data_IF_128612355636
#
_entry.id   IF_128612355636
#
_cell.length_a   1.000
_cell.length_b   1.000
_cell.length_c   1.000
_cell.angle_alpha   90.00
_cell.angle_beta   90.00
_cell.angle_gamma   90.00
#
_symmetry.space_group_name_H-M   'P 1'
#
loop_
_entity.id
_entity.type
_entity.pdbx_description
1 polymer ?
#
# COMPACT_ATOMS: atom_id res chain seq x y z
N UNK A 1 19.55 -12.29 0.55
CA UNK A 1 19.67 -13.82 1.26
C UNK A 1 18.93 -14.07 2.33
N UNK A 2 17.95 -15.04 2.59
CA UNK A 2 17.38 -15.80 3.06
C UNK A 2 17.12 -15.44 4.24
N UNK A 3 15.71 -14.91 4.72
CA UNK A 3 15.55 -15.32 6.24
C UNK A 3 13.90 -15.38 6.04
N UNK A 4 13.74 -17.03 5.04
CA UNK A 4 12.29 -17.36 5.24
C UNK A 4 12.32 -18.16 6.78
N UNK A 5 11.85 -17.50 7.79
CA UNK A 5 11.45 -17.74 9.32
C UNK A 5 10.05 -18.57 9.32
N UNK A 6 9.99 -19.46 9.33
CA UNK A 6 8.76 -20.67 9.50
C UNK A 6 8.04 -19.71 10.76
N UNK A 7 7.41 -18.95 10.55
CA UNK A 7 5.99 -18.48 11.35
C UNK A 7 5.28 -19.85 11.99
N UNK A 8 5.70 -20.96 12.46
CA UNK A 8 4.53 -22.22 12.64
C UNK A 8 3.63 -21.24 13.99
N UNK A 9 2.06 -20.93 13.01
CA UNK A 9 1.44 -20.76 13.71
C UNK A 9 0.76 -21.64 14.22
N UNK A 10 1.35 -22.25 15.52
CA UNK A 10 -0.24 -22.66 16.69
C UNK A 10 -1.20 -22.46 16.58
N UNK A 11 -2.32 -22.87 16.15
CA UNK A 11 -3.23 -22.69 16.17
C UNK A 11 -3.55 -23.24 17.38
N UNK A 12 -3.44 -22.54 18.74
CA UNK A 12 -3.84 -22.75 19.69
C UNK A 12 -5.60 -22.54 19.86
N UNK A 13 -6.29 -23.68 19.29
CA UNK A 13 -7.88 -23.80 19.79
C UNK A 13 -7.27 -23.80 21.53
N UNK A 14 -7.25 -22.99 22.24
CA UNK A 14 -7.76 -22.47 23.83
C UNK A 14 -9.07 -23.04 24.39
N UNK A 15 -8.69 -24.05 24.40
CA UNK A 15 -10.21 -24.66 24.84
C UNK A 15 -9.37 -24.43 26.51
N UNK A 16 -10.11 -23.06 26.77
CA UNK A 16 -10.06 -22.75 28.32
C UNK A 16 -11.70 -23.50 29.07
N UNK A 17 -11.14 -24.19 29.38
CA UNK A 17 -12.37 -24.67 30.50
C UNK A 17 -12.63 -23.83 31.22
N UNK A 18 -13.12 -22.58 31.12
CA UNK A 18 -13.05 -21.94 31.86
C UNK A 18 -14.64 -20.57 30.98
N UNK A 19 -15.82 -20.64 31.87
CA UNK A 19 -16.70 -19.69 31.31
C UNK A 19 -15.91 -18.56 30.49
N UNK A 20 -15.51 -18.98 29.33
CA UNK A 20 -15.47 -17.20 28.60
C UNK A 20 -16.76 -16.34 28.43
N UNK A 21 -16.72 -15.67 28.99
CA UNK A 21 -17.83 -14.84 29.03
C UNK A 21 -18.50 -14.70 27.52
N UNK A 22 -19.55 -14.86 26.97
CA UNK A 22 -20.32 -14.50 25.49
C UNK A 22 -20.04 -12.82 25.24
N UNK A 23 -19.63 -12.68 26.23
CA UNK A 23 -18.99 -11.19 26.02
C UNK A 23 -17.74 -10.81 24.70
N UNK A 24 -16.64 -11.43 24.51
CA UNK A 24 -16.04 -10.99 23.58
C UNK A 24 -16.25 -11.98 22.24
N UNK A 25 -16.96 -12.22 21.80
CA UNK A 25 -17.13 -12.18 20.42
C UNK A 25 -18.43 -11.45 20.04
N UNK A 26 -17.87 -11.28 18.67
CA UNK A 26 -18.88 -10.34 17.23
C UNK A 26 -19.29 -11.52 16.75
N UNK A 27 -20.71 -11.41 16.41
CA UNK A 27 -21.55 -12.54 15.55
C UNK A 27 -21.87 -13.47 16.80
N UNK A 28 -22.74 -14.13 16.02
CA UNK A 28 -23.86 -15.39 16.56
C UNK A 28 -22.60 -16.50 17.66
N UNK A 29 -22.69 -16.76 19.06
CA UNK A 29 -22.19 -17.43 19.55
C UNK A 29 -23.23 -18.84 19.41
N UNK A 30 -21.79 -20.04 19.54
CA UNK A 30 -22.89 -21.09 19.76
C UNK A 30 -22.26 -21.90 20.37
N UNK A 31 -22.94 -22.07 21.66
CA UNK A 31 -21.87 -23.12 23.34
C UNK A 31 -22.27 -24.95 22.39
N UNK A 32 -20.63 -25.12 22.76
CA UNK A 32 -20.91 -26.40 22.71
C UNK A 32 -20.82 -27.11 24.04
N UNK A 33 -21.90 -27.70 24.73
CA UNK A 33 -21.58 -28.33 25.90
C UNK A 33 -20.89 -29.61 25.93
N UNK A 34 -20.32 -29.42 26.93
CA UNK A 34 -19.05 -30.54 27.38
C UNK A 34 -20.16 -31.84 27.49
N UNK A 35 -19.21 -32.95 27.25
CA UNK A 35 -19.98 -34.40 27.05
C UNK A 35 -20.62 -34.41 26.05
N UNK A 36 -21.20 -33.45 25.27
CA UNK A 36 -22.20 -33.65 24.11
C UNK A 36 -21.66 -34.42 22.87
N UNK A 37 -22.52 -34.91 22.21
CA UNK A 37 -22.10 -35.77 21.12
C UNK A 37 -21.30 -34.75 19.97
N UNK A 38 -21.58 -33.26 19.51
CA UNK A 38 -20.76 -32.69 19.43
C UNK A 38 -19.36 -32.47 19.69
N UNK A 39 -19.20 -32.15 21.57
CA UNK A 39 -17.70 -31.77 21.65
C UNK A 39 -16.92 -33.43 21.46
N UNK A 40 -17.99 -34.38 21.61
CA UNK A 40 -17.10 -35.58 21.66
C UNK A 40 -16.55 -35.38 19.88
N UNK A 41 -17.54 -35.40 18.72
CA UNK A 41 -17.50 -35.57 17.28
C UNK A 41 -16.13 -34.16 17.00
N UNK A 42 -16.36 -32.95 17.83
CA UNK A 42 -15.33 -32.34 17.55
C UNK A 42 -13.51 -32.80 17.94
N UNK A 43 -13.55 -33.40 19.37
CA UNK A 43 -12.57 -33.54 19.68
C UNK A 43 -11.77 -34.65 18.95
N UNK A 44 -12.86 -35.71 18.24
CA UNK A 44 -12.17 -36.65 16.93
C UNK A 44 -11.77 -36.07 16.29
N UNK A 45 -12.18 -34.63 15.22
CA UNK A 45 -12.05 -34.21 14.26
C UNK A 45 -10.67 -33.72 14.27
N UNK A 46 -10.26 -33.03 15.80
CA UNK A 46 -9.18 -32.13 16.10
C UNK A 46 -8.00 -33.12 16.11
N UNK A 47 -8.07 -34.44 17.14
CA UNK A 47 -7.19 -35.29 17.14
C UNK A 47 -6.80 -35.83 15.63
N UNK A 48 -7.20 -36.22 14.71
CA UNK A 48 -7.22 -36.51 13.21
C UNK A 48 -6.31 -36.10 12.50
N UNK A 49 -5.22 -36.83 12.47
CA UNK A 49 -3.94 -36.42 11.70
C UNK A 49 -4.20 -36.70 9.88
N UNK A 50 -4.89 -38.07 9.79
CA UNK A 50 -4.77 -38.23 7.76
C UNK A 50 -6.28 -37.03 7.67
N UNK A 51 -5.58 -36.31 6.43
CA UNK A 51 -6.79 -35.41 5.77
C UNK A 51 -7.75 -35.72 5.38
N UNK A 52 -8.07 -37.34 4.80
CA UNK A 52 -9.32 -37.77 4.15
C UNK A 52 -9.85 -38.32 5.23
N UNK A 53 -9.20 -39.18 6.71
CA UNK A 53 -10.26 -39.24 7.57
C UNK A 53 -10.71 -38.25 8.52
N UNK A 54 -10.05 -37.13 8.23
CA UNK A 54 -10.63 -35.71 9.02
C UNK A 54 -11.95 -35.06 8.38
N UNK A 55 -11.38 -35.51 6.75
CA UNK A 55 -13.04 -35.01 6.16
C UNK A 55 -14.11 -35.76 6.39
N UNK A 56 -13.83 -37.48 6.59
CA UNK A 56 -14.90 -37.97 6.51
C UNK A 56 -15.26 -37.59 8.04
N UNK A 57 -14.62 -37.22 9.07
CA UNK A 57 -15.07 -37.03 10.36
C UNK A 57 -15.91 -35.74 10.27
N UNK A 58 -15.51 -34.41 9.59
CA UNK A 58 -16.50 -33.44 9.51
C UNK A 58 -17.79 -33.75 8.78
N UNK A 59 -17.39 -34.41 7.58
CA UNK A 59 -18.94 -34.68 7.13
C UNK A 59 -19.93 -35.56 7.73
N UNK A 60 -19.64 -36.73 8.45
CA UNK A 60 -20.33 -37.05 9.97
C UNK A 60 -20.97 -36.44 10.87
N UNK A 61 -19.60 -35.23 11.26
CA UNK A 61 -20.62 -34.29 11.90
C UNK A 61 -21.55 -33.84 11.47
N UNK A 62 -20.97 -32.94 10.27
CA UNK A 62 -22.12 -32.11 10.09
C UNK A 62 -23.65 -32.52 9.28
N UNK A 63 -23.56 -33.75 8.99
CA UNK A 63 -24.71 -34.58 8.59
C UNK A 63 -25.63 -35.09 9.79
N UNK A 64 -24.51 -34.60 11.25
CA UNK A 64 -25.35 -35.36 12.68
C UNK A 64 -25.31 -34.32 13.31
N UNK A 65 -24.76 -34.27 14.23
CA UNK A 65 -24.63 -33.08 15.49
C UNK A 65 -24.42 -31.47 15.06
N UNK A 66 -24.35 -31.36 14.05
CA UNK A 66 -23.66 -30.16 13.17
C UNK A 66 -24.72 -29.87 12.49
N UNK A 67 -25.99 -30.06 12.91
CA UNK A 67 -27.08 -29.32 12.07
C UNK A 67 -27.79 -28.30 12.89
N UNK A 68 -28.75 -27.78 12.69
CA UNK A 68 -29.54 -26.57 12.84
C UNK A 68 -28.26 -25.36 13.43
N UNK A 69 -28.19 -24.80 14.73
CA UNK A 69 -27.42 -23.89 15.30
C UNK A 69 -25.82 -24.18 15.17
N UNK A 70 -25.48 -25.95 15.20
CA UNK A 70 -24.31 -26.32 14.88
C UNK A 70 -23.80 -25.71 13.55
N UNK A 71 -24.54 -25.61 12.53
CA UNK A 71 -24.37 -25.89 11.30
C UNK A 71 -23.12 -24.38 11.00
N UNK A 72 -23.20 -23.74 11.62
CA UNK A 72 -21.85 -22.27 12.06
C UNK A 72 -20.89 -23.52 11.69
N UNK A 73 -20.76 -23.92 13.48
CA UNK A 73 -19.16 -24.38 13.67
C UNK A 73 -18.80 -25.72 12.43
N UNK A 74 -19.89 -26.35 11.80
CA UNK A 74 -19.65 -27.43 11.15
C UNK A 74 -19.24 -26.69 9.57
N UNK A 75 -19.83 -25.26 8.86
CA UNK A 75 -19.00 -24.72 7.59
C UNK A 75 -17.32 -24.19 8.72
N UNK A 76 -16.96 -23.68 9.87
CA UNK A 76 -16.00 -23.39 9.97
C UNK A 76 -14.92 -24.41 10.05
N UNK A 77 -15.40 -25.63 10.43
CA UNK A 77 -14.63 -27.02 10.30
C UNK A 77 -14.67 -27.07 8.99
N UNK A 78 -14.61 -27.17 7.87
CA UNK A 78 -14.73 -27.07 6.41
C UNK A 78 -13.72 -26.43 6.40
N UNK A 79 -14.38 -24.71 6.37
CA UNK A 79 -12.96 -23.85 6.38
C UNK A 79 -12.13 -24.04 6.65
N UNK A 80 -11.53 -24.91 8.18
CA UNK A 80 -9.96 -24.94 8.63
C UNK A 80 -9.49 -25.57 7.40
N UNK A 81 -10.44 -26.93 7.37
CA UNK A 81 -10.35 -28.40 6.60
C UNK A 81 -9.37 -28.15 4.89
N UNK A 82 -10.29 -27.00 4.71
CA UNK A 82 -9.94 -26.44 3.25
C UNK A 82 -8.82 -25.61 3.00
N UNK A 83 -9.09 -24.85 3.63
CA UNK A 83 -7.71 -23.61 4.17
C UNK A 83 -6.31 -24.43 3.94
N UNK A 84 -6.34 -25.12 4.93
CA UNK A 84 -4.94 -26.35 5.07
C UNK A 84 -4.85 -26.96 4.23
N UNK A 85 -5.55 -27.40 3.22
CA UNK A 85 -5.62 -28.23 2.40
C UNK A 85 -5.28 -27.40 0.96
N UNK A 86 -5.46 -26.16 1.43
CA UNK A 86 -5.10 -25.08 -0.09
C UNK A 86 -6.25 -25.20 -0.87
N UNK A 87 -7.27 -25.80 -0.56
CA UNK A 87 -8.68 -25.66 -1.75
C UNK A 87 -9.09 -24.58 -1.47
N UNK A 88 -8.88 -23.79 -2.10
CA UNK A 88 -9.27 -21.99 -1.14
C UNK A 88 -10.66 -22.18 -1.87
N UNK A 89 -10.87 -22.05 -3.00
CA UNK A 89 -12.46 -22.14 -3.74
C UNK A 89 -13.13 -22.90 -2.73
N UNK A 90 -12.76 -24.01 -2.02
CA UNK A 90 -14.01 -24.79 -1.28
C UNK A 90 -14.18 -23.89 -0.07
N UNK A 91 -12.71 -23.78 0.40
CA UNK A 91 -13.00 -22.87 1.54
C UNK A 91 -13.64 -21.29 1.83
N UNK A 92 -14.11 -20.56 0.42
CA UNK A 92 -14.58 -19.40 0.15
C UNK A 92 -16.42 -19.77 0.46
N UNK A 93 -16.16 -20.92 -0.45
CA UNK A 93 -18.35 -21.11 -0.43
C UNK A 93 -18.48 -21.82 0.71
N UNK A 94 -17.28 -22.47 2.16
CA UNK A 94 -18.06 -22.85 2.82
C UNK A 94 -18.10 -21.14 3.87
N UNK A 95 -17.03 -20.59 3.87
CA UNK A 95 -17.20 -18.99 4.36
C UNK A 95 -18.40 -18.23 3.73
N UNK A 96 -18.86 -18.51 2.87
CA UNK A 96 -20.07 -17.85 2.43
C UNK A 96 -21.46 -18.34 3.27
N UNK A 97 -21.35 -19.37 3.40
CA UNK A 97 -22.46 -19.84 4.03
C UNK A 97 -22.81 -19.74 5.58
N UNK A 98 -21.69 -19.43 6.18
CA UNK A 98 -21.79 -18.80 7.17
C UNK A 98 -21.95 -17.86 7.30
N UNK A 99 -21.58 -16.51 6.43
CA UNK A 99 -22.12 -15.40 6.45
C UNK A 99 -23.41 -15.47 5.87
N UNK A 100 -24.33 -16.47 5.49
CA UNK A 100 -26.19 -17.09 5.02
C UNK A 100 -26.38 -16.68 6.91
N UNK A 101 -25.83 -17.56 7.93
CA UNK A 101 -26.28 -18.21 8.61
C UNK A 101 -26.28 -17.13 9.81
N UNK A 102 -24.66 -16.20 9.67
CA UNK A 102 -24.70 -15.32 10.60
C UNK A 102 -23.54 -14.44 10.12
N UNK A 103 -24.53 -13.00 9.44
CA UNK A 103 -23.87 -12.16 8.67
C UNK A 103 -23.31 -11.22 9.43
N UNK A 104 -23.47 -11.28 10.65
CA UNK A 104 -22.34 -10.17 11.62
C UNK A 104 -21.34 -11.29 12.03
N UNK A 105 -20.76 -12.45 11.69
CA UNK A 105 -19.52 -12.86 11.71
C UNK A 105 -18.25 -12.69 11.79
N UNK A 106 -17.53 -11.59 12.77
CA UNK A 106 -16.32 -11.06 12.33
C UNK A 106 -15.36 -11.84 12.26
N UNK A 107 -15.32 -13.09 13.33
CA UNK A 107 -14.10 -14.35 12.80
C UNK A 107 -14.26 -14.69 11.66
N UNK A 108 -15.45 -15.25 11.09
CA UNK A 108 -15.24 -15.42 9.77
C UNK A 108 -14.85 -14.46 8.82
N UNK A 109 -15.21 -12.97 8.95
CA UNK A 109 -14.47 -12.31 7.94
C UNK A 109 -12.99 -12.12 8.32
N UNK A 110 -12.53 -12.51 9.56
CA UNK A 110 -11.02 -12.78 9.58
C UNK A 110 -10.26 -14.06 9.06
N UNK A 111 -11.30 -15.12 9.04
CA UNK A 111 -10.75 -16.61 8.08
C UNK A 111 -11.30 -16.16 6.41
N UNK A 112 -11.84 -15.46 5.79
CA UNK A 112 -11.93 -14.92 4.32
C UNK A 112 -10.52 -14.03 4.02
N UNK A 113 -10.32 -12.66 5.09
CA UNK A 113 -9.21 -12.22 4.52
C UNK A 113 -7.76 -13.73 4.47
N UNK A 114 -7.59 -14.04 5.53
CA UNK A 114 -6.73 -14.91 5.59
C UNK A 114 -6.65 -16.40 4.21
N UNK A 115 -8.23 -16.87 3.67
CA UNK A 115 -8.01 -17.61 3.12
C UNK A 115 -7.96 -16.53 1.70
N UNK A 116 -8.27 -15.51 1.36
CA UNK A 116 -7.82 -14.55 0.32
C UNK A 116 -6.12 -14.06 0.12
N UNK A 117 -5.81 -13.68 1.09
CA UNK A 117 -4.32 -13.52 1.04
C UNK A 117 -3.35 -14.82 0.91
N UNK A 118 -3.91 -16.24 1.42
CA UNK A 118 -3.05 -17.11 1.01
C UNK A 118 -3.54 -18.02 -0.07
N UNK A 119 -4.48 -17.06 -1.35
CA UNK A 119 -4.71 -17.64 -2.51
C UNK A 119 -4.09 -16.02 -3.05
N UNK A 120 -3.61 -15.19 -2.84
CA UNK A 120 -3.41 -14.04 -3.33
C UNK A 120 -4.40 -13.01 -4.41
N UNK A 121 -5.98 -13.48 -3.82
CA UNK A 121 -6.98 -13.07 -4.46
C UNK A 121 -6.63 -11.95 -4.45
N UNK A 122 -6.53 -10.48 -4.55
CA UNK A 122 -6.56 -8.87 -3.58
C UNK A 122 -7.77 -8.48 -3.88
N UNK A 123 -8.59 -8.81 -4.62
CA UNK A 123 -10.41 -8.27 -5.23
C UNK A 123 -11.25 -9.18 -3.57
N UNK A 124 -11.15 -10.33 -3.65
CA UNK A 124 -11.73 -11.06 -2.44
C UNK A 124 -11.59 -10.25 -1.40
N UNK A 125 -9.70 -10.51 -0.84
CA UNK A 125 -8.98 -9.93 0.59
C UNK A 125 -9.54 -8.76 0.40
N UNK A 126 -9.66 -7.55 -0.17
CA UNK A 126 -10.18 -5.81 0.06
C UNK A 126 -11.83 -6.34 0.37
N UNK A 127 -12.78 -6.96 -0.75
CA UNK A 127 -14.28 -7.39 -0.70
C UNK A 127 -14.63 -7.84 1.30
N UNK A 128 -13.55 -8.78 1.46
CA UNK A 128 -13.74 -9.36 2.94
C UNK A 128 -13.16 -8.36 3.95
N UNK A 129 -12.06 -7.56 4.05
CA UNK A 129 -11.92 -6.45 4.39
C UNK A 129 -12.88 -5.49 4.99
N UNK A 130 -13.73 -5.23 3.81
CA UNK A 130 -14.94 -4.13 3.79
C UNK A 130 -16.25 -4.85 4.44
N UNK A 131 -16.00 -5.85 4.34
CA UNK A 131 -16.95 -6.69 5.29
C UNK A 131 -16.51 -6.69 6.23
N UNK A 132 -15.42 -6.87 6.85
CA UNK A 132 -15.15 -6.91 8.21
C UNK A 132 -15.41 -5.68 8.95
N UNK A 133 -14.96 -4.37 8.88
CA UNK A 133 -15.34 -3.08 8.61
C UNK A 133 -16.52 -2.85 8.76
N UNK A 134 -17.44 -3.37 8.07
CA UNK A 134 -18.96 -3.22 8.11
C UNK A 134 -19.78 -4.04 9.15
N UNK A 135 -19.17 -5.04 9.53
CA UNK A 135 -19.46 -5.61 10.48
C UNK A 135 -19.21 -5.29 12.01
N UNK A 136 -17.68 -4.48 12.12
CA UNK A 136 -17.25 -3.64 13.06
C UNK A 136 -18.40 -2.81 13.31
N UNK A 137 -18.65 -1.78 12.16
CA UNK A 137 -19.43 -0.62 12.54
C UNK A 137 -20.74 -1.06 12.70
N UNK A 138 -21.65 -1.83 12.10
CA UNK A 138 -22.85 -2.46 12.75
C UNK A 138 -23.13 -2.64 14.00
N UNK A 139 -21.72 -3.34 14.47
CA UNK A 139 -22.00 -3.59 16.10
C UNK A 139 -21.57 -2.92 17.06
N UNK A 140 -20.81 -1.58 16.49
CA UNK A 140 -20.94 -0.44 17.51
C UNK A 140 -22.01 0.10 17.26
N UNK A 141 -22.69 0.57 15.95
CA UNK A 141 -24.08 1.39 16.09
C UNK A 141 -25.16 0.65 16.73
N UNK A 142 -25.36 -1.17 17.08
CA UNK A 142 -25.97 -1.70 17.55
C UNK A 142 -26.75 -1.44 19.02
N UNK A 143 -27.87 -1.54 18.88
CA UNK A 143 -28.69 -1.30 20.48
C UNK A 143 -28.62 -2.56 21.07
N UNK A 144 -28.60 -1.80 22.67
CA UNK A 144 -28.67 -3.03 23.27
C UNK A 144 -29.52 -4.32 23.68
N UNK A 145 -29.47 -5.50 23.70
CA UNK A 145 -30.42 -6.71 23.41
C UNK A 145 -31.19 -6.37 24.97
N UNK A 146 -32.50 -7.00 24.97
CA UNK A 146 -33.78 -6.69 25.47
C UNK A 146 -33.12 -7.46 27.22
N UNK A 147 -33.23 -6.93 27.99
CA UNK A 147 -33.02 -7.40 29.35
C UNK A 147 -31.56 -6.68 29.91
N UNK A 148 -30.67 -6.31 28.58
CA UNK A 148 -29.32 -5.26 28.85
C UNK A 148 -29.41 -3.88 29.00
N UNK A 149 -28.79 -3.40 30.27
CA UNK A 149 -28.94 -1.75 30.45
C UNK A 149 -28.15 -1.72 29.01
N UNK A 150 -28.09 -0.01 28.45
CA UNK A 150 -27.22 0.84 27.68
C UNK A 150 -26.05 0.60 28.16
N UNK A 151 -25.78 0.88 29.09
CA UNK A 151 -24.61 1.24 29.62
C UNK A 151 -23.84 0.19 30.07
N UNK A 152 -23.89 -1.55 30.40
CA UNK A 152 -24.10 -2.22 30.24
C UNK A 152 -23.51 -3.09 28.53
N UNK A 153 -24.28 -2.80 27.93
CA UNK A 153 -23.91 -3.29 26.74
C UNK A 153 -22.86 -2.39 25.57
N UNK A 154 -22.85 -1.01 26.01
CA UNK A 154 -21.71 -0.11 26.04
C UNK A 154 -20.30 -0.48 26.42
N UNK A 155 -20.41 -1.32 27.77
CA UNK A 155 -19.30 -2.01 27.94
C UNK A 155 -18.72 -3.24 27.41
N UNK A 156 -19.87 -4.01 27.03
CA UNK A 156 -19.47 -5.15 26.22
C UNK A 156 -18.96 -4.63 24.97
N UNK A 157 -19.49 -3.96 24.23
CA UNK A 157 -19.05 -3.69 22.74
C UNK A 157 -17.39 -3.36 23.13
N UNK A 158 -17.40 -2.59 23.94
CA UNK A 158 -15.34 -1.91 23.98
C UNK A 158 -14.61 -3.16 24.19
N UNK A 159 -15.38 -3.97 25.20
CA UNK A 159 -14.47 -5.45 25.46
C UNK A 159 -14.30 -5.78 24.22
N UNK A 160 -15.40 -6.12 23.73
CA UNK A 160 -15.75 -7.11 22.49
C UNK A 160 -14.64 -6.50 21.37
N UNK A 161 -14.34 -5.36 21.17
CA UNK A 161 -13.35 -4.63 20.32
C UNK A 161 -12.01 -4.68 20.74
N UNK A 162 -11.80 -4.56 21.96
CA UNK A 162 -10.61 -4.35 22.69
C UNK A 162 -9.99 -5.73 22.22
N UNK A 163 -11.03 -6.70 22.79
CA UNK A 163 -10.57 -8.23 22.17
C UNK A 163 -9.85 -8.85 20.91
N UNK A 164 -10.34 -7.80 19.92
CA UNK A 164 -10.32 -8.06 18.38
C UNK A 164 -9.32 -7.23 17.75
N UNK A 165 -8.26 -6.66 18.95
CA UNK A 165 -7.64 -5.76 18.38
C UNK A 165 -6.54 -5.86 17.38
N UNK A 166 -6.22 -7.84 17.70
CA UNK A 166 -5.36 -8.00 17.02
C UNK A 166 -5.07 -8.44 15.40
N UNK A 167 -6.87 -9.07 15.45
CA UNK A 167 -7.75 -9.58 14.39
C UNK A 167 -7.98 -8.21 13.46
N UNK A 168 -8.14 -6.79 14.09
CA UNK A 168 -8.28 -5.40 12.81
C UNK A 168 -7.03 -5.29 12.48
N UNK A 169 -6.30 -5.00 13.03
CA UNK A 169 -4.62 -4.96 12.88
C UNK A 169 -4.21 -5.96 11.75
N UNK A 170 -4.40 -7.15 11.72
CA UNK A 170 -4.22 -8.29 11.03
C UNK A 170 -4.96 -8.27 9.17
N UNK A 171 -6.32 -7.87 9.62
CA UNK A 171 -7.15 -7.64 8.75
C UNK A 171 -6.56 -6.08 7.82
N UNK A 172 -6.09 -5.03 8.64
CA UNK A 172 -5.75 -3.69 7.60
C UNK A 172 -4.20 -4.23 7.15
N UNK A 173 -3.76 -5.10 8.07
CA UNK A 173 -1.90 -5.41 7.07
C UNK A 173 -2.35 -6.18 6.30
N UNK A 174 -3.10 -7.09 6.23
CA UNK A 174 -3.12 -8.03 4.89
C UNK A 174 -3.77 -7.77 3.75
N UNK A 175 -4.84 -6.61 4.16
CA UNK A 175 -5.30 -6.22 3.49
C UNK A 175 -4.62 -5.15 2.27
N UNK A 176 -3.58 -4.47 3.14
CA UNK A 176 -3.04 -3.50 2.43
C UNK A 176 -2.18 -3.74 1.40
N UNK A 177 -1.39 -5.53 2.34
CA UNK A 177 -0.34 -6.17 1.71
C UNK A 177 -0.46 -6.83 0.09
N UNK A 178 -1.89 -7.56 0.40
CA UNK A 178 -2.59 -8.28 -1.31
C UNK A 178 -2.57 -6.99 -2.23
N UNK A 179 -3.37 -6.19 -1.78
CA UNK A 179 -3.47 -4.56 -2.76
C UNK A 179 -2.40 -3.91 -3.13
N UNK A 180 -1.28 -3.78 -2.49
CA UNK A 180 -0.09 -3.36 -2.96
C UNK A 180 0.21 -3.94 -3.64
N UNK A 181 0.64 -5.92 -3.99
CA UNK A 181 1.47 -6.41 -4.73
C UNK A 181 0.37 -6.86 -5.88
N UNK A 182 -0.60 -5.95 -6.37
CA UNK A 182 -1.30 -6.40 -7.70
C UNK A 182 -0.81 -5.20 -8.26
N UNK A 183 -0.03 -5.86 -9.54
CA UNK A 183 0.22 -6.09 -10.92
C UNK A 183 0.17 -4.79 -11.83
N UNK A 184 -0.88 -4.91 -12.20
CA UNK A 184 -1.43 -3.94 -12.89
C UNK A 184 -1.71 -2.20 -11.83
N UNK A 185 -1.00 -1.19 -12.66
CA UNK A 185 -0.75 -0.15 -11.79
C UNK A 185 -2.16 0.63 -11.59
N UNK A 186 -3.04 0.45 -12.40
CA UNK A 186 -4.48 1.74 -11.99
C UNK A 186 -5.72 -0.01 -11.64
N UNK A 187 -5.64 -1.11 -11.36
CA UNK A 187 -5.73 -1.58 -10.83
C UNK A 187 -5.34 -1.19 -9.13
N UNK A 188 -4.55 -1.45 -8.79
CA UNK A 188 -3.82 -1.12 -7.50
C UNK A 188 -4.05 -0.07 -6.99
N UNK A 189 -3.93 0.78 -8.04
CA UNK A 189 -4.05 2.55 -7.46
C UNK A 189 -5.81 2.53 -6.79
N UNK A 190 -7.04 1.92 -7.84
CA UNK A 190 -8.16 1.93 -7.03
C UNK A 190 -8.59 1.05 -6.07
N UNK A 191 -7.87 -0.08 -6.05
CA UNK A 191 -7.96 -1.13 -5.09
C UNK A 191 -7.19 -0.44 -3.53
N UNK A 192 -6.41 0.61 -3.79
CA UNK A 192 -5.60 1.37 -2.29
C UNK A 192 -6.58 2.04 -2.18
N UNK A 193 -7.11 3.11 -2.85
CA UNK A 193 -8.13 4.43 -2.21
C UNK A 193 -9.44 3.68 -1.70
N UNK A 194 -10.01 2.34 -2.40
CA UNK A 194 -10.72 1.38 -1.82
C UNK A 194 -10.06 1.28 -0.14
N UNK A 195 -9.44 0.65 0.11
CA UNK A 195 -8.64 0.73 1.30
C UNK A 195 -8.15 1.49 2.28
N UNK A 196 -7.98 2.79 1.51
CA UNK A 196 -7.62 4.18 2.48
C UNK A 196 -9.40 4.72 2.35
N UNK A 197 -10.35 4.37 2.29
CA UNK A 197 -11.75 4.89 2.42
C UNK A 197 -12.28 4.12 3.51
N UNK A 198 -11.97 2.54 3.55
CA UNK A 198 -12.51 1.77 4.14
C UNK A 198 -11.90 1.74 5.47
N UNK A 199 -10.82 1.86 5.31
CA UNK A 199 -9.91 2.01 6.94
C UNK A 199 -9.45 3.44 6.96
N UNK A 200 -9.85 4.33 7.34
CA UNK A 200 -9.41 5.82 7.25
C UNK A 200 -8.59 6.19 8.94
N UNK A 201 -8.70 5.36 9.38
CA UNK A 201 -7.80 4.97 10.56
C UNK A 201 -6.63 4.30 10.74
N UNK A 202 -6.26 3.74 9.76
CA UNK A 202 -4.98 2.49 9.32
C UNK A 202 -4.24 3.28 9.74
N UNK A 203 -2.77 2.96 10.17
CA UNK A 203 -1.64 3.67 9.88
C UNK A 203 -1.18 3.22 8.51
N UNK A 204 -1.43 2.59 7.29
CA UNK A 204 -1.28 2.35 6.41
C UNK A 204 -2.33 3.31 5.44
N UNK A 205 -3.17 3.97 5.87
CA UNK A 205 -4.38 4.79 5.06
C UNK A 205 -3.63 6.00 4.20
N UNK A 206 -2.48 6.81 4.80
CA UNK A 206 -2.10 7.89 4.16
C UNK A 206 -0.79 7.15 3.22
N UNK A 207 0.05 6.31 3.50
CA UNK A 207 0.51 5.03 2.48
C UNK A 207 0.00 5.04 1.21
N UNK A 208 -1.26 4.51 1.86
CA UNK A 208 -1.98 4.31 0.64
C UNK A 208 -2.51 5.51 -0.52
N UNK A 209 -2.88 6.34 0.07
CA UNK A 209 -2.92 7.29 -1.04
C UNK A 209 -1.70 7.68 -1.83
N UNK A 210 -0.57 7.67 -1.21
CA UNK A 210 0.26 8.20 -1.54
C UNK A 210 1.25 6.88 -3.20
N UNK A 211 1.22 5.84 -2.49
CA UNK A 211 1.01 4.80 -3.83
C UNK A 211 0.30 4.86 -4.61
N UNK A 212 -1.04 5.26 -4.16
CA UNK A 212 -2.48 5.16 -5.25
C UNK A 212 -1.99 6.38 -6.19
N UNK A 213 -1.67 7.32 -5.86
CA UNK A 213 -0.88 8.38 -6.49
C UNK A 213 0.23 8.14 -7.90
N UNK A 214 0.78 7.58 -7.01
CA UNK A 214 2.34 6.97 -7.95
C UNK A 214 1.72 5.77 -8.67
N UNK A 215 0.47 4.85 -8.49
CA UNK A 215 0.49 3.75 -9.56
C UNK A 215 -0.22 4.34 -10.32
N UNK A 216 -1.50 5.44 -10.48
CA UNK A 216 -1.96 6.57 -11.49
C UNK A 216 -1.33 6.73 -12.25
N UNK A 217 0.48 7.29 -11.99
CA UNK A 217 1.14 8.05 -12.38
C UNK A 217 1.81 6.73 -13.44
N UNK A 218 2.47 6.01 -12.91
CA UNK A 218 2.38 4.42 -13.76
C UNK A 218 1.39 4.10 -14.79
N UNK A 219 0.50 4.22 -14.39
CA UNK A 219 -0.86 3.75 -15.87
C UNK A 219 -0.95 4.79 -16.46
N UNK A 220 -0.30 6.49 -16.81
CA UNK A 220 -0.50 6.99 -17.19
C UNK A 220 -2.04 8.07 -17.26
N UNK A 221 -2.69 7.78 -15.92
CA UNK A 221 -3.54 8.64 -15.48
C UNK A 221 -3.73 10.19 -14.90
N UNK A 222 -2.85 11.07 -15.22
CA UNK A 222 -2.95 12.22 -14.63
C UNK A 222 -3.81 12.75 -13.83
N UNK A 223 -5.08 12.84 -14.37
CA UNK A 223 -6.30 13.22 -13.64
C UNK A 223 -6.40 12.66 -12.52
N UNK A 224 -6.62 11.49 -12.74
CA UNK A 224 -6.61 10.94 -11.28
C UNK A 224 -5.23 11.04 -10.34
N UNK A 225 -4.07 11.10 -10.81
CA UNK A 225 -3.12 11.04 -10.14
C UNK A 225 -3.31 12.01 -8.89
N UNK A 226 -3.45 13.62 -10.07
CA UNK A 226 -3.54 14.41 -9.37
C UNK A 226 -4.71 14.73 -8.39
N UNK A 227 -5.83 14.50 -8.50
CA UNK A 227 -6.62 14.01 -7.97
C UNK A 227 -6.81 13.56 -6.09
N UNK A 228 -5.44 12.55 -6.33
CA UNK A 228 -5.20 11.89 -5.21
C UNK A 228 -3.87 12.53 -4.11
N UNK A 229 -3.49 12.78 -5.15
CA UNK A 229 -1.76 13.57 -4.94
C UNK A 229 -2.42 14.38 -3.65
N UNK A 230 -3.25 15.79 -4.13
CA UNK A 230 -3.93 17.03 -3.77
C UNK A 230 -4.95 16.53 -2.79
N UNK A 231 -5.54 15.16 -2.60
CA UNK A 231 -6.20 15.32 -1.15
C UNK A 231 -5.63 14.37 -0.17
N UNK A 232 -4.24 14.19 -0.42
CA UNK A 232 -3.55 13.49 0.24
C UNK A 232 -2.76 14.88 1.14
N UNK A 233 -2.01 15.54 0.27
CA UNK A 233 -1.39 17.05 0.33
C UNK A 233 -2.30 17.95 1.59
N UNK A 234 -3.36 17.93 1.29
CA UNK A 234 -5.06 18.56 2.49
C UNK A 234 -4.63 17.52 3.65
N UNK A 235 -4.31 16.28 3.79
CA UNK A 235 -4.26 16.00 4.98
C UNK A 235 -3.03 15.75 5.86
N UNK A 236 -1.75 16.26 4.62
CA UNK A 236 -0.52 15.55 5.18
C UNK A 236 0.74 16.94 4.35
N UNK A 237 0.19 18.55 4.46
CA UNK A 237 0.80 19.55 3.77
C UNK A 237 2.28 19.06 3.72
N UNK A 238 3.05 18.29 4.23
CA UNK A 238 4.64 18.01 4.31
C UNK A 238 4.52 16.75 3.47
N UNK A 239 4.11 16.18 3.04
CA UNK A 239 4.06 14.86 2.51
C UNK A 239 5.09 14.97 1.09
N UNK A 240 6.15 14.93 1.68
CA UNK A 240 7.83 15.18 0.47
C UNK A 240 6.96 14.52 -0.83
N UNK A 241 6.65 13.42 -1.14
CA UNK A 241 7.09 12.66 -2.01
C UNK A 241 5.51 12.98 -3.26
N UNK A 242 4.22 13.44 -2.44
CA UNK A 242 3.53 14.03 -3.24
C UNK A 242 3.78 15.77 -3.72
N UNK A 243 4.43 16.19 -2.68
CA UNK A 243 5.02 17.57 -2.97
C UNK A 243 5.75 17.21 -4.49
N UNK A 244 7.08 16.69 -4.69
CA UNK A 244 7.69 16.05 -6.00
C UNK A 244 6.35 15.94 -6.96
N UNK A 245 6.04 15.20 -6.80
CA UNK A 245 5.35 14.54 -7.66
C UNK A 245 4.43 15.12 -8.88
N UNK A 246 3.34 16.17 -7.60
CA UNK A 246 2.61 17.29 -8.03
C UNK A 246 3.55 18.40 -8.59
N UNK A 247 4.49 18.78 -8.16
CA UNK A 247 5.40 19.84 -8.45
C UNK A 247 5.98 19.58 -10.36
N UNK A 248 6.79 18.42 -10.26
CA UNK A 248 6.95 17.74 -11.18
C UNK A 248 5.93 17.69 -12.52
N UNK A 249 5.12 16.78 -12.45
CA UNK A 249 3.84 17.06 -13.05
C UNK A 249 3.96 18.34 -13.80
N UNK A 250 3.40 19.59 -13.12
CA UNK A 250 3.20 20.86 -13.42
C UNK A 250 3.90 21.55 -14.06
N UNK A 251 5.25 21.24 -13.67
CA UNK A 251 6.75 21.83 -14.27
C UNK A 251 6.77 21.23 -15.70
N UNK A 252 6.65 19.96 -15.75
CA UNK A 252 6.81 19.39 -17.20
C UNK A 252 5.70 19.64 -18.10
N UNK A 253 4.81 20.26 -17.43
CA UNK A 253 3.67 20.71 -18.43
C UNK A 253 3.50 22.08 -18.86
N UNK A 254 4.03 23.39 -18.02
CA UNK A 254 4.21 24.53 -18.48
C UNK A 254 3.03 25.08 -17.08
N UNK A 255 2.03 24.00 -16.14
CA UNK A 255 0.79 24.44 -16.07
C UNK A 255 1.25 24.69 -14.36
N UNK A 256 0.38 25.77 -13.93
CA UNK A 256 0.16 25.94 -12.61
C UNK A 256 1.95 26.31 -11.96
N UNK A 257 2.84 26.70 -12.57
CA UNK A 257 4.08 26.97 -12.78
C UNK A 257 4.68 28.23 -11.21
N UNK A 258 3.70 28.93 -10.63
CA UNK A 258 3.92 29.19 -9.28
C UNK A 258 3.31 28.11 -8.05
N UNK A 259 2.33 27.23 -8.25
CA UNK A 259 2.58 25.97 -7.68
C UNK A 259 3.36 25.08 -7.61
N UNK A 260 3.93 24.84 -8.93
CA UNK A 260 4.99 24.08 -8.99
C UNK A 260 6.41 24.41 -8.34
N UNK A 261 6.19 25.68 -8.17
CA UNK A 261 7.56 26.04 -7.54
C UNK A 261 7.58 26.32 -6.04
N UNK A 262 6.25 26.66 -5.25
CA UNK A 262 6.37 26.64 -4.31
C UNK A 262 6.43 25.05 -3.91
N UNK A 263 5.87 24.17 -3.97
CA UNK A 263 5.70 22.41 -3.95
C UNK A 263 7.35 22.42 -3.72
N UNK A 264 7.82 22.35 -4.79
CA UNK A 264 9.52 22.13 -5.18
C UNK A 264 10.27 23.13 -3.93
N UNK A 265 9.99 24.37 -3.67
CA UNK A 265 10.85 24.92 -3.00
C UNK A 265 10.69 24.00 -1.28
N UNK A 266 9.62 23.76 -1.32
CA UNK A 266 8.86 22.99 0.24
C UNK A 266 9.56 22.05 0.41
N UNK A 267 9.92 21.08 -0.70
CA UNK A 267 10.26 20.01 -0.75
C UNK A 267 12.03 19.81 -0.35
N UNK A 268 12.54 21.07 -1.57
CA UNK A 268 13.85 21.24 -1.06
C UNK A 268 13.91 21.42 0.85
N UNK A 269 13.44 22.29 1.13
CA UNK A 269 13.50 22.58 2.77
C UNK A 269 13.08 21.18 2.99
N UNK A 270 12.03 20.55 3.17
CA UNK A 270 11.84 19.50 3.78
C UNK A 270 12.76 17.88 3.81
N UNK A 271 13.02 18.11 2.43
CA UNK A 271 14.49 17.15 2.28
C UNK A 271 15.77 17.57 3.20
N UNK A 272 15.81 18.55 3.32
CA UNK A 272 16.83 19.24 4.53
C UNK A 272 16.72 19.37 6.30
N UNK A 273 15.60 18.67 6.38
CA UNK A 273 15.12 18.35 8.08
C UNK A 273 14.54 17.30 8.15
N UNK A 274 14.18 16.34 7.16
CA UNK A 274 14.18 14.84 7.59
C UNK A 274 14.72 14.19 8.56
N UNK A 275 14.33 13.35 9.56
CA UNK A 275 14.70 12.60 10.47
C UNK A 275 14.96 11.38 9.92
N UNK A 276 16.08 10.48 10.36
CA UNK A 276 16.37 9.54 9.84
C UNK A 276 15.58 8.34 10.79
N UNK A 277 15.00 7.51 9.86
CA UNK A 277 14.20 6.26 10.67
C UNK A 277 15.04 5.14 11.08
N UNK A 278 14.95 5.37 12.37
CA UNK A 278 15.88 4.14 13.53
C UNK A 278 16.15 3.13 12.58
N UNK A 279 15.45 2.03 11.54
CA UNK A 279 16.47 0.97 10.61
C UNK A 279 17.09 1.47 9.39
N UNK A 280 17.07 2.68 9.07
CA UNK A 280 17.84 3.13 8.03
C UNK A 280 19.12 3.48 8.18
N UNK A 281 19.92 2.92 7.67
CA UNK A 281 21.86 3.67 8.03
C UNK A 281 21.75 4.63 7.24
N UNK A 282 22.87 5.29 7.95
CA UNK A 282 23.15 6.72 7.42
C UNK A 282 23.41 6.82 6.26
N UNK A 283 24.09 5.86 5.75
CA UNK A 283 24.65 6.15 4.29
C UNK A 283 23.37 5.66 3.69
N UNK A 284 22.38 4.91 3.56
CA UNK A 284 21.36 4.84 2.75
C UNK A 284 20.13 6.30 3.14
N UNK A 285 20.42 7.01 4.23
CA UNK A 285 19.50 7.97 4.66
C UNK A 285 20.03 9.34 3.73
N UNK A 286 21.32 9.13 3.78
CA UNK A 286 21.76 10.34 3.08
C UNK A 286 21.77 10.00 1.36
N UNK A 287 21.92 9.14 1.12
CA UNK A 287 21.62 9.30 -0.53
C UNK A 287 20.44 8.98 -0.72
N UNK A 288 19.20 8.42 -0.40
CA UNK A 288 17.85 8.77 0.32
C UNK A 288 17.55 10.55 0.08
N UNK A 289 17.75 10.96 0.89
CA UNK A 289 17.58 12.55 0.95
C UNK A 289 18.23 13.25 0.23
N UNK A 290 19.22 12.83 -0.68
CA UNK A 290 20.11 13.69 -1.57
C UNK A 290 19.54 13.28 -2.96
N UNK A 291 18.67 12.28 -3.18
CA UNK A 291 17.96 11.96 -4.53
C UNK A 291 16.95 12.74 -4.22
N UNK A 292 15.59 12.89 -3.30
CA UNK A 292 14.98 13.67 -3.00
C UNK A 292 15.00 15.57 -3.10
N UNK A 293 16.03 15.80 -2.86
CA UNK A 293 16.56 17.36 -2.56
C UNK A 293 17.11 17.31 -4.45
N UNK A 294 17.72 16.81 -4.72
CA UNK A 294 18.23 16.58 -6.25
C UNK A 294 17.27 16.83 -7.02
N UNK A 295 16.08 15.62 -7.01
CA UNK A 295 14.69 16.18 -7.61
C UNK A 295 13.95 16.92 -7.43
N UNK A 296 14.15 18.17 -6.01
CA UNK A 296 13.01 18.68 -5.82
C UNK A 296 14.06 20.29 -6.73
N UNK A 297 15.29 19.93 -6.44
CA UNK A 297 16.40 21.04 -7.23
C UNK A 297 15.75 21.35 -9.32
N UNK A 298 16.13 19.71 -9.86
CA UNK A 298 16.15 19.68 -10.96
C UNK A 298 14.29 19.89 -11.10
N UNK A 299 13.49 19.84 -10.29
CA UNK A 299 12.18 19.85 -10.92
C UNK A 299 12.39 21.91 -11.12
N UNK A 300 12.93 22.50 -9.96
CA UNK A 300 12.90 23.98 -9.68
C UNK A 300 13.73 24.78 -10.42
N UNK A 301 14.01 23.55 -11.55
CA UNK A 301 15.25 24.03 -12.62
C UNK A 301 14.14 24.44 -14.00
N UNK A 302 13.57 23.06 -13.88
CA UNK A 302 12.21 23.02 -15.10
C UNK A 302 11.51 23.93 -15.34
N UNK A 303 10.87 24.25 -13.79
CA UNK A 303 9.78 25.83 -14.00
C UNK A 303 10.50 26.76 -14.13
N UNK A 304 11.56 27.12 -13.87
CA UNK A 304 12.59 28.03 -13.78
C UNK A 304 12.57 28.37 -15.48
N UNK A 305 12.76 27.01 -16.03
CA UNK A 305 13.08 26.92 -17.39
C UNK A 305 11.89 27.40 -18.55
N UNK A 306 10.78 27.02 -18.02
CA UNK A 306 9.20 27.19 -18.04
C UNK A 306 9.07 28.74 -18.16
N UNK A 307 9.15 29.49 -16.80
CA UNK A 307 9.29 31.19 -16.72
C UNK A 307 10.53 31.43 -17.28
N UNK A 308 11.12 31.02 -18.40
CA UNK A 308 12.10 31.61 -19.14
C UNK A 308 13.05 32.09 -18.55
N UNK A 309 13.12 32.15 -17.07
CA UNK A 309 14.53 32.53 -15.77
C UNK A 309 15.61 31.51 -16.17
N UNK A 310 16.14 31.63 -17.43
CA UNK A 310 17.36 30.45 -17.96
C UNK A 310 18.63 30.12 -17.06
N UNK A 311 18.88 31.62 -16.26
CA UNK A 311 19.86 31.69 -15.14
C UNK A 311 19.87 31.13 -14.19
N UNK A 312 18.30 31.07 -13.64
CA UNK A 312 18.47 30.21 -12.26
C UNK A 312 18.36 28.80 -12.83
N UNK A 313 17.33 28.41 -13.45
CA UNK A 313 17.50 26.97 -14.59
C UNK A 313 18.44 26.47 -14.23
N UNK A 314 19.76 27.00 -15.20
CA UNK A 314 21.16 26.50 -15.02
C UNK A 314 21.41 25.97 -13.75
N UNK A 315 21.67 27.35 -12.90
CA UNK A 315 22.04 27.14 -11.19
C UNK A 315 21.13 26.08 -10.59
N UNK A 316 19.90 26.19 -10.61
CA UNK A 316 18.94 24.57 -10.04
C UNK A 316 19.61 23.58 -10.65
N UNK A 317 19.62 23.06 -11.91
CA UNK A 317 20.29 22.02 -12.55
C UNK A 317 21.50 21.41 -11.82
N UNK A 318 22.72 22.59 -11.75
CA UNK A 318 23.83 21.84 -11.78
C UNK A 318 23.65 22.17 -10.07
N UNK A 319 23.35 22.63 -9.13
CA UNK A 319 22.91 22.17 -7.79
C UNK A 319 22.30 20.44 -7.77
N UNK A 320 21.15 20.20 -8.70
CA UNK A 320 21.06 19.06 -8.90
C UNK A 320 21.31 17.68 -8.96
N UNK A 321 22.35 18.07 -9.93
CA UNK A 321 23.44 17.03 -10.34
C UNK A 321 24.12 16.35 -9.95
N UNK A 322 25.11 16.97 -9.00
CA UNK A 322 25.79 15.70 -8.33
C UNK A 322 24.80 15.45 -7.29
N UNK A 323 23.33 15.30 -6.96
CA UNK A 323 22.71 14.53 -5.89
C UNK A 323 22.32 13.67 -6.39
N UNK A 324 21.88 13.25 -7.73
CA UNK A 324 21.04 12.48 -9.01
C UNK A 324 22.01 11.23 -9.34
N UNK A 325 23.21 11.47 -9.41
CA UNK A 325 24.08 10.55 -9.89
C UNK A 325 23.63 8.93 -9.39
N UNK A 326 23.00 9.08 -8.11
CA UNK A 326 22.42 7.50 -7.62
C UNK A 326 21.53 7.11 -8.72
N UNK A 327 20.86 7.87 -9.71
CA UNK A 327 19.77 7.86 -10.24
C UNK A 327 20.01 7.97 -11.87
N UNK A 328 20.49 7.14 -12.78
CA UNK A 328 21.03 7.54 -13.97
C UNK A 328 19.74 8.13 -14.83
N UNK A 329 18.57 7.71 -14.22
CA UNK A 329 17.63 8.17 -15.26
C UNK A 329 17.02 9.88 -14.96
N UNK A 330 17.49 10.03 -13.49
CA UNK A 330 16.66 11.41 -12.75
C UNK A 330 18.24 12.29 -13.08
N UNK A 331 19.56 11.47 -13.43
CA UNK A 331 20.69 12.66 -13.67
C UNK A 331 20.66 13.01 -15.14
N UNK A 332 19.83 12.08 -16.00
CA UNK A 332 20.28 11.97 -17.53
C UNK A 332 19.08 13.09 -17.91
N UNK A 333 17.88 12.95 -17.27
CA UNK A 333 16.86 13.99 -17.19
C UNK A 333 17.39 15.54 -16.90
N UNK A 334 17.95 15.83 -15.87
CA UNK A 334 18.57 16.87 -15.69
C UNK A 334 19.28 17.75 -16.29
N UNK A 335 20.34 16.30 -16.87
CA UNK A 335 21.69 16.85 -17.75
C UNK A 335 20.78 17.36 -19.20
N UNK A 336 19.54 16.95 -19.53
CA UNK A 336 19.24 16.78 -20.87
C UNK A 336 18.48 18.17 -20.81
N UNK A 337 18.01 18.60 -19.24
CA UNK A 337 16.95 20.07 -19.57
C UNK A 337 17.83 20.90 -19.07
N UNK A 338 19.10 20.85 -18.97
CA UNK A 338 20.31 21.59 -18.42
C UNK A 338 21.17 22.05 -19.79
N UNK A 339 20.89 21.12 -20.93
CA UNK A 339 21.58 21.81 -22.29
C UNK A 339 20.34 22.57 -23.24
N UNK A 340 19.47 22.15 -22.99
CA UNK A 340 18.17 23.29 -23.18
C UNK A 340 18.51 24.99 -22.17
N UNK A 341 18.70 25.01 -21.31
CA UNK A 341 18.57 26.29 -20.40
C UNK A 341 20.00 26.99 -21.08
N UNK A 342 20.94 26.35 -21.40
CA UNK A 342 22.42 27.25 -21.87
C UNK A 342 22.14 27.07 -23.46
N UNK A 343 20.70 26.10 -24.02
CA UNK A 343 20.94 27.10 -25.51
C UNK A 343 20.01 28.09 -25.60
N UNK A 344 18.98 28.53 -24.49
CA UNK A 344 18.51 29.54 -24.21
C UNK A 344 19.06 30.68 -24.01
N UNK A 345 20.80 30.13 -23.37
CA UNK A 345 21.21 31.56 -23.16
C UNK A 345 22.25 31.98 -24.24
N UNK A 346 22.38 30.71 -25.22
CA UNK A 346 23.20 30.90 -26.52
C UNK A 346 25.21 30.13 -25.52
N UNK A 347 24.78 29.49 -24.55
CA UNK A 347 26.15 28.88 -24.23
C UNK A 347 25.93 27.59 -24.69
N UNK A 348 26.24 27.58 -26.30
CA UNK A 348 26.53 26.35 -26.94
C UNK A 348 27.61 25.33 -26.18
N UNK A 349 28.79 25.63 -25.87
CA UNK A 349 29.82 24.51 -25.74
C UNK A 349 29.50 23.55 -24.57
N UNK A 350 28.66 24.48 -23.54
CA UNK A 350 28.37 24.17 -22.29
C UNK A 350 26.72 23.48 -22.22
N UNK A 351 26.06 23.57 -23.38
CA UNK A 351 24.51 22.68 -23.50
C UNK A 351 25.18 21.44 -24.67
N UNK A 352 26.28 21.37 -25.50
CA UNK A 352 27.04 20.14 -25.90
C UNK A 352 27.44 19.50 -24.64
N UNK A 353 28.01 19.78 -23.46
CA UNK A 353 28.65 19.13 -22.50
C UNK A 353 27.44 18.14 -21.43
N UNK A 354 26.38 19.30 -21.24
CA UNK A 354 25.37 18.60 -20.93
C UNK A 354 24.51 17.89 -21.60
N UNK A 355 24.79 17.83 -22.52
CA UNK A 355 23.58 16.60 -23.67
C UNK A 355 24.26 15.48 -24.02
N UNK A 356 25.97 15.55 -23.80
CA UNK A 356 27.02 14.80 -23.42
C UNK A 356 26.82 13.76 -22.32
N UNK A 357 26.85 14.64 -21.49
CA UNK A 357 26.45 13.70 -19.57
C UNK A 357 25.04 13.43 -20.12
N UNK A 358 23.89 13.43 -20.83
CA UNK A 358 22.96 12.68 -20.54
C UNK A 358 22.92 11.57 -21.51
N UNK A 359 23.83 11.86 -22.34
CA UNK A 359 23.72 10.31 -23.32
C UNK A 359 24.73 9.91 -22.90
N UNK A 360 25.62 10.04 -22.17
CA UNK A 360 27.07 8.58 -21.40
C UNK A 360 25.78 7.52 -20.57
N UNK A 361 24.64 8.19 -19.74
CA UNK A 361 23.95 7.18 -18.99
C UNK A 361 23.13 6.36 -20.02
N UNK A 362 22.65 5.04 -19.79
CA UNK A 362 21.37 4.19 -20.23
C UNK A 362 20.06 4.68 -19.55
N UNK A 363 19.72 5.33 -20.13
CA UNK A 363 18.39 6.22 -20.05
C UNK A 363 17.43 6.47 -21.28
N UNK A 364 15.93 6.80 -20.96
CA UNK A 364 15.22 7.39 -22.08
C UNK A 364 15.66 8.29 -22.95
N UNK A 365 16.72 9.29 -22.32
CA UNK A 365 17.13 10.90 -22.49
C UNK A 365 18.60 10.50 -23.46
N UNK A 366 19.25 8.90 -23.31
CA UNK A 366 20.14 9.06 -24.24
C UNK A 366 20.24 9.30 -26.13
N UNK A 367 18.94 8.70 -26.49
CA UNK A 367 18.97 9.14 -27.89
C UNK A 367 18.07 10.04 -27.97
N UNK A 368 17.74 10.70 -27.46
CA UNK A 368 17.45 12.33 -27.42
C UNK A 368 18.71 13.47 -27.52
N UNK A 369 19.29 12.99 -26.48
CA UNK A 369 20.62 13.71 -26.20
C UNK A 369 21.38 13.71 -27.49
N UNK A 370 21.30 12.19 -27.87
CA UNK A 370 22.33 11.82 -28.79
C UNK A 370 22.07 12.93 -30.39
N UNK A 371 20.74 12.83 -30.28
CA UNK A 371 19.97 13.63 -31.78
C UNK A 371 20.72 15.37 -31.39
N UNK A 372 19.95 15.85 -30.15
CA UNK A 372 20.75 16.92 -29.78
C UNK A 372 21.86 17.42 -30.46
N UNK A 373 22.85 16.66 -29.93
CA UNK A 373 24.02 16.75 -29.79
C UNK A 373 24.92 16.72 -31.66
N UNK A 374 23.93 16.53 -32.83
CA UNK A 374 24.20 16.02 -33.96
C UNK A 374 23.60 17.68 -34.77
N UNK A 375 22.32 18.30 -33.95
CA UNK A 375 21.80 19.45 -34.51
C UNK A 375 22.26 20.78 -34.15
N UNK A 376 23.19 20.69 -32.75
CA UNK A 376 24.41 21.65 -32.00
C UNK A 376 25.29 22.25 -33.13
N UNK A 377 25.82 23.39 -33.39
CA UNK A 377 26.86 23.34 -33.86
C UNK A 377 28.13 22.75 -33.23
N UNK A 378 29.11 22.64 -34.08
CA UNK A 378 30.39 22.34 -33.47
C UNK A 378 31.01 23.57 -32.69
N UNK A 379 31.08 23.18 -31.49
CA UNK A 379 31.88 24.47 -30.40
C UNK A 379 33.01 24.72 -31.76
N UNK A 380 32.86 26.17 -31.64
CA UNK A 380 34.25 27.05 -32.49
C UNK A 380 35.60 26.39 -31.66
N UNK A 381 36.38 25.36 -31.95
CA UNK A 381 37.89 25.22 -31.64
C UNK A 381 38.39 26.53 -31.78
N UNK A 382 38.96 27.16 -30.09
CA UNK A 382 39.64 28.22 -30.98
C UNK A 382 40.74 28.24 -32.08
N UNK A 383 40.71 28.82 -33.15
CA UNK A 383 41.11 29.51 -34.16
C UNK A 383 41.89 30.79 -33.17
N UNK A 384 43.06 30.61 -32.52
CA UNK A 384 43.85 31.20 -32.05
C UNK A 384 44.97 30.79 -31.36
N UNK A 385 46.36 30.57 -32.96
CA UNK A 385 47.56 30.57 -32.38
C UNK A 385 47.94 30.22 -33.78
N UNK A 386 48.27 31.19 -34.80
CA UNK A 386 49.23 31.41 -35.62
C UNK A 386 49.54 32.33 -36.38
N UNK A 387 50.14 33.15 -35.76
CA UNK A 387 50.71 34.45 -36.83
C UNK A 387 51.53 35.37 -35.82
#
# INVERSE_FOLDING_TARGET
>A
MKLRQKMLVVLLLVLLSGAALPAQQIGKYVPVSAGSDADRAMTEINAATDPAQKLALIDKFAAGPGQGDMALVANELYVNYFLAQKQYDKAFEYGDKIFVIDPGSFQNAVNMVRVASEKGDSERLLGYGEKAQSILASFKASPAPSGTSAETWEQRKRQAIESNQDNIRYIQQAVYGGVYQTQEPAKRADQLLRFAKTFPDSEYALTALGVAATSYQQAQNPPKMLEVANALLLKDPNNLGMLLLVSDYYGEKGEQLDKAESYAQKAVTLADSLQRPVNVTEEQWKQQTALQRGLALSTLGQVNLQKKNNLQAVKNFQAAAPLLKSNDASYARNAYRLGFAFINLKKIPEARAAFSDAASVNSPYREPAQDKLKTLPASATARHKAS
#
